data_IF_277486654637
#
_entry.id   IF_277486654637
#
_cell.length_a   1.000
_cell.length_b   1.000
_cell.length_c   1.000
_cell.angle_alpha   90.00
_cell.angle_beta   90.00
_cell.angle_gamma   90.00
#
_symmetry.space_group_name_H-M   'P 1'
#
loop_
_entity.id
_entity.type
_entity.pdbx_description
1 polymer ?
#
# COMPACT_ATOMS: atom_id res chain seq x y z
N UNK A 1 51.33 -8.66 16.75
CA UNK A 1 51.03 -9.33 15.59
C UNK A 1 51.27 -8.12 14.44
N UNK A 2 51.64 -8.64 13.41
CA UNK A 2 51.93 -7.28 12.19
C UNK A 2 50.23 -7.09 11.97
N UNK A 3 50.20 -5.61 11.23
CA UNK A 3 48.53 -5.24 10.51
C UNK A 3 48.49 -6.05 9.62
N UNK A 4 49.06 -6.84 9.05
CA UNK A 4 48.73 -7.65 7.91
C UNK A 4 48.26 -9.04 8.43
N UNK A 5 48.64 -9.56 9.49
CA UNK A 5 47.66 -10.68 10.02
C UNK A 5 46.57 -10.72 10.45
N UNK A 6 46.87 -9.39 11.02
CA UNK A 6 45.19 -8.20 11.70
C UNK A 6 44.28 -9.13 10.51
N UNK A 7 44.53 -8.08 9.59
CA UNK A 7 43.58 -7.69 8.28
C UNK A 7 43.21 -9.03 7.73
N UNK A 8 44.24 -9.95 7.50
CA UNK A 8 43.53 -11.25 6.63
C UNK A 8 42.52 -11.90 7.73
N UNK A 9 42.91 -11.51 8.94
CA UNK A 9 42.55 -12.84 9.85
C UNK A 9 40.67 -12.59 10.30
N UNK A 10 40.70 -10.88 10.08
CA UNK A 10 39.07 -9.75 10.55
C UNK A 10 38.80 -10.13 8.60
N UNK A 11 39.51 -10.06 7.76
CA UNK A 11 39.28 -10.43 6.12
C UNK A 11 38.22 -12.06 6.43
N UNK A 12 38.79 -12.80 6.73
CA UNK A 12 38.47 -14.33 7.40
C UNK A 12 37.24 -14.48 7.86
N UNK A 13 37.12 -13.85 9.06
CA UNK A 13 35.75 -13.66 10.03
C UNK A 13 34.70 -12.66 9.20
N UNK A 14 35.14 -11.69 8.19
CA UNK A 14 33.99 -11.45 8.05
C UNK A 14 33.74 -12.35 6.80
N UNK A 15 34.11 -13.20 6.06
CA UNK A 15 34.24 -13.73 4.92
C UNK A 15 33.23 -15.34 5.75
N UNK A 16 33.59 -15.47 6.84
CA UNK A 16 32.66 -16.66 7.73
C UNK A 16 31.65 -16.19 8.60
N UNK A 17 31.58 -15.00 8.81
CA UNK A 17 30.18 -14.37 8.88
C UNK A 17 28.78 -14.29 7.66
N UNK A 18 29.32 -14.13 6.59
CA UNK A 18 28.50 -13.76 5.49
C UNK A 18 28.27 -15.15 5.05
N UNK A 19 29.29 -15.82 5.49
CA UNK A 19 28.34 -17.47 5.51
C UNK A 19 27.80 -18.27 5.83
N UNK A 20 27.85 -17.58 7.27
CA UNK A 20 26.64 -18.59 8.28
C UNK A 20 25.39 -17.65 7.99
N UNK A 21 25.00 -16.68 7.29
CA UNK A 21 23.40 -15.98 7.37
C UNK A 21 23.09 -16.28 6.00
N UNK A 22 23.50 -17.49 4.92
CA UNK A 22 23.14 -17.42 4.09
C UNK A 22 22.79 -18.80 3.75
N UNK A 23 22.24 -19.44 4.51
CA UNK A 23 21.12 -20.19 4.14
C UNK A 23 20.54 -20.24 3.02
N UNK A 24 19.77 -20.24 1.70
CA UNK A 24 18.85 -19.85 0.97
C UNK A 24 17.72 -20.50 2.03
N UNK A 25 17.07 -19.40 2.42
CA UNK A 25 15.56 -20.43 3.26
C UNK A 25 14.87 -20.77 2.09
N UNK A 26 14.90 -22.00 1.49
CA UNK A 26 14.03 -22.83 0.69
C UNK A 26 12.41 -22.35 1.00
N UNK A 27 11.88 -21.99 0.38
CA UNK A 27 10.65 -22.76 0.06
C UNK A 27 9.55 -23.30 1.00
N UNK A 28 9.60 -23.65 1.97
CA UNK A 28 9.42 -24.26 2.80
C UNK A 28 8.05 -24.62 2.73
N UNK A 29 7.30 -24.34 1.98
CA UNK A 29 5.55 -24.34 1.26
C UNK A 29 4.74 -24.69 2.46
N UNK A 30 3.72 -25.45 2.24
CA UNK A 30 2.53 -25.82 3.29
C UNK A 30 2.83 -27.26 4.00
N UNK A 31 4.13 -26.94 4.86
CA UNK A 31 4.44 -28.29 5.46
C UNK A 31 3.88 -29.18 6.13
N UNK A 32 3.89 -30.56 6.41
CA UNK A 32 2.91 -30.90 7.15
C UNK A 32 3.28 -31.30 8.71
N UNK A 33 2.48 -30.33 9.25
CA UNK A 33 2.79 -29.60 10.94
C UNK A 33 1.91 -31.08 11.69
N UNK A 34 1.98 -32.06 11.41
CA UNK A 34 1.96 -33.38 12.11
C UNK A 34 0.26 -33.85 12.54
N UNK A 35 -1.11 -32.21 12.41
CA UNK A 35 -1.78 -32.99 12.59
C UNK A 35 -2.77 -33.83 11.88
N UNK A 36 -4.31 -33.51 11.91
CA UNK A 36 -5.42 -34.20 11.24
C UNK A 36 -5.52 -33.28 10.15
N UNK A 37 -5.38 -33.56 8.77
CA UNK A 37 -5.83 -32.88 7.38
C UNK A 37 -7.48 -33.03 6.90
N UNK A 38 -8.49 -32.51 7.01
CA UNK A 38 -9.69 -32.85 6.64
C UNK A 38 -9.85 -32.28 5.59
N UNK A 39 -9.09 -31.23 4.88
CA UNK A 39 -9.62 -30.97 3.59
C UNK A 39 -10.37 -29.75 3.65
N UNK A 40 -10.88 -29.30 2.21
CA UNK A 40 -11.30 -27.77 1.95
C UNK A 40 -12.58 -28.30 2.14
N UNK A 41 -13.36 -29.99 1.60
CA UNK A 41 -14.60 -30.23 1.80
C UNK A 41 -14.89 -30.39 3.48
N UNK A 42 -14.47 -30.76 4.08
CA UNK A 42 -14.32 -30.49 5.65
C UNK A 42 -14.89 -29.33 6.17
N UNK A 43 -13.89 -28.53 5.76
CA UNK A 43 -14.23 -26.74 5.98
C UNK A 43 -15.58 -26.28 5.62
N UNK A 44 -15.91 -26.85 4.17
CA UNK A 44 -17.34 -26.17 3.59
C UNK A 44 -18.29 -26.45 4.25
N UNK A 45 -18.49 -27.45 5.19
CA UNK A 45 -19.88 -28.16 6.00
C UNK A 45 -19.98 -26.77 6.69
N UNK A 46 -19.29 -25.96 7.79
CA UNK A 46 -19.67 -25.22 8.14
C UNK A 46 -18.98 -23.44 7.93
N UNK A 47 -17.93 -23.22 6.65
CA UNK A 47 -17.70 -22.28 5.93
C UNK A 47 -18.14 -22.04 4.67
N UNK A 48 -19.36 -22.48 4.22
CA UNK A 48 -19.85 -22.72 2.58
C UNK A 48 -18.67 -21.23 2.28
N UNK A 49 -19.43 -19.98 2.75
CA UNK A 49 -19.09 -19.08 1.71
C UNK A 49 -17.67 -19.25 1.64
N UNK A 50 -16.42 -18.82 2.68
CA UNK A 50 -15.54 -19.16 2.35
C UNK A 50 -14.59 -20.07 1.28
N UNK A 51 -15.72 -21.10 1.42
CA UNK A 51 -15.33 -21.99 0.41
C UNK A 51 -15.19 -22.10 -0.76
N UNK A 52 -16.83 -21.59 -1.43
CA UNK A 52 -16.79 -21.24 -2.66
C UNK A 52 -16.27 -20.13 -3.29
N UNK A 53 -15.72 -19.02 -2.34
CA UNK A 53 -14.42 -17.92 -2.70
C UNK A 53 -13.43 -18.54 -3.03
N UNK A 54 -13.03 -19.49 -2.52
CA UNK A 54 -11.33 -19.96 -2.29
C UNK A 54 -11.83 -21.28 -4.09
N UNK A 55 -12.87 -21.80 -3.91
CA UNK A 55 -12.97 -22.23 -5.45
C UNK A 55 -12.31 -21.59 -6.62
N UNK A 56 -13.29 -20.18 -6.20
CA UNK A 56 -12.96 -19.39 -7.78
C UNK A 56 -11.70 -19.04 -7.51
N UNK A 57 -10.43 -19.03 -6.68
CA UNK A 57 -8.95 -18.40 -6.30
C UNK A 57 -8.14 -19.54 -7.24
N UNK A 58 -6.86 -18.71 -7.83
CA UNK A 58 -6.11 -19.53 -8.05
C UNK A 58 -4.97 -20.48 -7.27
N UNK A 59 -5.61 -20.29 -5.90
CA UNK A 59 -4.84 -21.33 -4.95
C UNK A 59 -5.53 -22.59 -5.08
N UNK A 60 -6.73 -22.63 -4.88
CA UNK A 60 -7.65 -24.17 -5.59
C UNK A 60 -7.51 -24.73 -6.26
N UNK A 61 -6.44 -24.35 -7.64
CA UNK A 61 -5.72 -24.79 -8.79
C UNK A 61 -3.95 -24.83 -9.10
N UNK A 62 -3.64 -24.55 -7.71
CA UNK A 62 -2.40 -24.46 -7.90
C UNK A 62 -1.65 -26.09 -8.26
N UNK A 63 -1.96 -27.06 -8.32
CA UNK A 63 -1.45 -28.30 -8.49
C UNK A 63 -1.97 -28.52 -9.74
N UNK A 64 -3.05 -28.31 -10.20
CA UNK A 64 -4.08 -28.13 -12.03
C UNK A 64 -2.26 -27.49 -12.86
N UNK A 65 -2.03 -26.15 -12.80
CA UNK A 65 -0.54 -25.58 -13.06
C UNK A 65 0.10 -26.13 -13.10
N UNK A 66 1.08 -26.96 -12.12
CA UNK A 66 2.36 -28.23 -12.01
C UNK A 66 1.90 -29.42 -13.41
N UNK A 67 0.25 -30.02 -13.62
CA UNK A 67 -0.21 -30.69 -14.48
C UNK A 67 0.00 -30.52 -15.69
N UNK A 68 -0.19 -29.39 -16.12
CA UNK A 68 -0.46 -28.46 -17.33
C UNK A 68 1.15 -28.13 -17.37
N UNK A 69 1.84 -28.08 -17.09
CA UNK A 69 3.80 -27.99 -17.59
C UNK A 69 4.43 -29.16 -17.16
N UNK A 70 3.21 -30.25 -16.96
CA UNK A 70 4.46 -31.48 -16.12
C UNK A 70 5.39 -31.63 -15.40
N UNK A 71 5.13 -30.76 -14.64
CA UNK A 71 5.91 -30.83 -13.05
C UNK A 71 5.24 -31.69 -12.05
N UNK A 72 4.51 -31.89 -12.30
CA UNK A 72 3.51 -32.45 -10.89
C UNK A 72 4.18 -33.91 -10.20
N UNK A 73 5.12 -34.32 -10.89
CA UNK A 73 6.08 -34.93 -9.60
C UNK A 73 7.64 -34.13 -9.36
N UNK A 74 7.45 -33.10 -8.99
CA UNK A 74 8.98 -32.45 -8.62
C UNK A 74 8.89 -32.17 -7.33
N UNK A 75 9.64 -32.63 -7.07
CA UNK A 75 9.73 -32.60 -5.52
C UNK A 75 10.09 -30.81 -5.58
N UNK A 76 10.44 -30.25 -5.78
CA UNK A 76 10.98 -28.79 -5.94
C UNK A 76 9.61 -27.80 -5.72
N UNK A 77 8.79 -28.25 -6.31
CA UNK A 77 7.43 -27.36 -6.67
C UNK A 77 6.31 -27.59 -5.83
N UNK A 78 6.37 -29.07 -5.34
CA UNK A 78 5.39 -29.74 -4.76
C UNK A 78 4.55 -29.09 -3.20
N UNK A 79 6.20 -28.38 -2.37
CA UNK A 79 5.72 -27.82 -1.16
C UNK A 79 4.77 -26.96 -1.59
N UNK A 80 4.87 -25.63 -2.53
CA UNK A 80 4.06 -24.62 -2.72
C UNK A 80 2.73 -24.78 -3.59
N UNK A 81 2.92 -25.86 -4.10
CA UNK A 81 1.35 -26.23 -5.04
C UNK A 81 0.65 -27.27 -4.37
N UNK A 82 0.63 -27.84 -3.15
CA UNK A 82 -0.38 -28.70 -2.90
C UNK A 82 -0.15 -28.42 -1.11
N UNK A 83 -0.95 -29.05 -0.32
CA UNK A 83 -1.31 -28.76 1.54
C UNK A 83 -0.87 -30.13 2.00
N UNK A 84 -0.21 -29.73 3.10
CA UNK A 84 0.12 -30.46 4.22
C UNK A 84 1.52 -31.90 3.65
N UNK A 85 2.54 -31.33 2.79
CA UNK A 85 3.80 -31.86 2.07
C UNK A 85 4.30 -32.00 3.04
N UNK A 86 5.04 -33.41 3.67
CA UNK A 86 5.88 -34.05 4.27
C UNK A 86 7.28 -34.14 3.43
N UNK A 87 8.36 -33.24 3.85
CA UNK A 87 9.83 -33.54 3.27
C UNK A 87 10.88 -34.65 2.87
N UNK A 88 10.22 -35.22 4.13
CA UNK A 88 10.77 -36.79 4.12
C UNK A 88 10.35 -38.22 3.46
N UNK A 89 8.81 -37.91 3.28
CA UNK A 89 8.41 -38.98 2.66
C UNK A 89 8.37 -38.50 0.83
N UNK A 90 8.45 -37.32 0.34
CA UNK A 90 7.71 -36.44 -0.83
C UNK A 90 6.58 -37.02 -0.87
N UNK A 91 5.36 -37.01 -0.03
CA UNK A 91 4.05 -37.17 -0.42
C UNK A 91 3.57 -35.58 0.48
N UNK A 92 2.22 -35.57 0.22
CA UNK A 92 1.38 -34.44 0.50
C UNK A 92 -0.15 -34.85 0.96
N UNK A 93 -1.21 -34.17 1.72
CA UNK A 93 -2.19 -34.82 1.72
C UNK A 93 -3.26 -34.47 1.15
N UNK A 94 -3.19 -33.46 0.34
CA UNK A 94 -4.20 -32.36 -0.78
C UNK A 94 -3.51 -31.94 -1.42
N UNK A 95 -4.07 -32.16 -2.99
CA UNK A 95 -3.18 -31.21 -3.85
C UNK A 95 -4.10 -29.50 -3.80
N UNK A 96 -3.43 -29.36 -4.33
CA UNK A 96 -3.77 -27.71 -4.77
C UNK A 96 -3.25 -26.71 -3.14
N UNK A 97 -2.98 -25.81 -2.98
CA UNK A 97 -3.25 -24.56 -1.83
C UNK A 97 -4.60 -24.30 -1.14
N UNK A 98 -4.98 -25.70 -0.72
CA UNK A 98 -5.88 -26.00 0.24
C UNK A 98 -6.15 -24.72 1.49
N UNK A 99 -7.15 -24.81 2.44
CA UNK A 99 -7.39 -24.23 3.98
C UNK A 99 -6.48 -23.86 4.63
N UNK A 100 -6.11 -25.54 4.95
CA UNK A 100 -5.18 -25.59 6.13
C UNK A 100 -3.71 -25.36 5.66
N UNK A 101 -3.11 -25.16 4.36
CA UNK A 101 -2.41 -24.66 4.00
C UNK A 101 -1.91 -23.04 4.33
N UNK A 102 -2.76 -22.38 5.00
CA UNK A 102 -2.72 -21.40 5.77
C UNK A 102 -2.91 -21.25 6.97
N UNK A 103 -4.34 -22.15 7.37
CA UNK A 103 -4.89 -22.09 9.00
C UNK A 103 -3.98 -23.45 9.58
N UNK A 104 -3.45 -24.05 9.16
CA UNK A 104 -2.98 -25.19 9.69
C UNK A 104 -3.70 -26.45 9.45
N UNK A 105 -3.35 -27.76 10.18
CA UNK A 105 -4.31 -29.07 10.10
C UNK A 105 -5.38 -28.70 11.35
N UNK A 106 -6.71 -28.91 10.67
CA UNK A 106 -7.91 -28.55 11.81
C UNK A 106 -8.71 -29.96 12.11
N UNK A 107 -8.79 -29.72 13.05
CA UNK A 107 -9.35 -30.99 13.70
C UNK A 107 -11.28 -30.59 14.11
N UNK A 108 -12.23 -31.16 12.92
CA UNK A 108 -13.72 -30.87 13.25
C UNK A 108 -14.40 -31.37 14.44
N UNK A 109 -13.44 -32.73 14.73
CA UNK A 109 -14.51 -32.72 16.26
C UNK A 109 -14.43 -32.18 17.62
N UNK A 110 -12.94 -31.87 17.65
CA UNK A 110 -13.06 -31.07 18.71
C UNK A 110 -14.14 -29.46 18.37
N UNK A 111 -13.89 -28.78 17.40
CA UNK A 111 -14.72 -27.80 17.39
C UNK A 111 -16.46 -28.25 17.30
N UNK A 112 -16.57 -29.12 17.12
CA UNK A 112 -18.59 -29.70 16.66
C UNK A 112 -18.36 -30.14 18.46
N UNK A 113 -17.38 -30.65 19.13
CA UNK A 113 -17.65 -31.22 20.18
C UNK A 113 -17.58 -30.18 21.25
N UNK A 114 -16.78 -28.74 20.99
CA UNK A 114 -17.00 -27.73 21.79
C UNK A 114 -18.22 -27.10 21.52
N UNK A 115 -18.89 -26.74 20.31
CA UNK A 115 -20.13 -25.93 20.20
C UNK A 115 -21.19 -26.49 20.82
N UNK A 116 -21.61 -28.20 20.52
CA UNK A 116 -22.51 -29.30 20.98
C UNK A 116 -22.33 -28.67 22.20
N UNK A 117 -21.37 -28.83 23.61
CA UNK A 117 -21.22 -29.00 24.94
C UNK A 117 -21.39 -27.64 25.35
N UNK A 118 -21.24 -26.55 24.62
CA UNK A 118 -21.72 -24.84 25.01
C UNK A 118 -23.12 -25.17 24.98
N UNK A 119 -23.68 -25.37 24.06
CA UNK A 119 -25.78 -25.73 23.62
C UNK A 119 -26.04 -26.75 24.47
N UNK A 120 -25.74 -27.74 24.94
CA UNK A 120 -26.15 -28.56 25.32
C UNK A 120 -26.20 -27.92 26.83
N UNK A 121 -24.88 -27.23 27.48
CA UNK A 121 -24.69 -26.93 28.84
C UNK A 121 -24.87 -25.52 29.18
N UNK A 122 -25.51 -24.93 27.84
CA UNK A 122 -26.06 -23.70 28.78
C UNK A 122 -27.37 -23.98 28.47
N UNK A 123 -27.87 -24.68 28.15
CA UNK A 123 -29.34 -25.20 28.76
C UNK A 123 -29.62 -26.14 29.92
N UNK A 124 -28.75 -26.44 30.43
CA UNK A 124 -28.46 -26.94 31.57
C UNK A 124 -28.42 -25.58 32.65
N UNK A 125 -28.22 -25.97 34.07
CA UNK A 125 -28.00 -25.14 35.03
C UNK A 125 -26.77 -25.38 35.57
N UNK A 126 -25.69 -25.77 34.84
CA UNK A 126 -24.22 -26.22 35.52
C UNK A 126 -23.54 -24.70 35.00
N UNK A 127 -22.94 -24.95 35.86
CA UNK A 127 -21.55 -24.05 35.88
C UNK A 127 -20.22 -23.80 35.19
N UNK A 128 -19.88 -22.85 34.65
CA UNK A 128 -19.07 -22.93 33.48
C UNK A 128 -17.66 -23.27 33.88
N UNK A 129 -17.10 -23.50 35.57
CA UNK A 129 -16.27 -25.02 36.29
C UNK A 129 -16.40 -25.70 35.46
N UNK A 130 -17.85 -26.71 35.36
CA UNK A 130 -17.90 -27.93 34.71
C UNK A 130 -17.17 -27.71 33.11
N UNK A 131 -18.01 -27.04 32.68
CA UNK A 131 -18.14 -26.52 31.15
C UNK A 131 -16.40 -27.42 31.24
N UNK A 132 -15.49 -25.53 31.64
CA UNK A 132 -13.94 -26.07 31.48
C UNK A 132 -13.34 -27.22 31.96
N UNK A 133 -13.86 -28.07 32.84
CA UNK A 133 -13.31 -29.25 32.88
C UNK A 133 -13.24 -30.38 32.33
N UNK A 134 -14.91 -30.41 31.75
CA UNK A 134 -15.68 -31.43 30.68
C UNK A 134 -14.66 -31.48 29.44
N UNK A 135 -14.04 -30.09 28.82
CA UNK A 135 -13.79 -29.36 27.62
C UNK A 135 -12.17 -29.93 27.88
N UNK A 136 -11.32 -29.97 29.18
CA UNK A 136 -10.25 -30.28 29.49
C UNK A 136 -9.95 -31.86 29.52
N UNK A 137 -10.72 -32.60 30.21
CA UNK A 137 -11.00 -33.86 30.00
C UNK A 137 -10.79 -34.48 28.49
N UNK A 138 -12.04 -34.03 27.92
CA UNK A 138 -11.86 -34.26 26.42
C UNK A 138 -10.49 -34.12 25.50
N UNK A 139 -9.56 -33.46 26.14
CA UNK A 139 -8.52 -33.16 25.45
C UNK A 139 -8.61 -32.58 23.90
N UNK A 140 -9.55 -32.22 24.05
CA UNK A 140 -10.09 -30.87 23.11
C UNK A 140 -9.21 -29.81 22.50
N UNK A 141 -7.54 -29.96 22.29
CA UNK A 141 -6.98 -29.37 22.55
C UNK A 141 -6.62 -28.55 21.17
N UNK A 142 -7.17 -27.15 21.44
CA UNK A 142 -7.05 -25.53 20.70
C UNK A 142 -6.81 -24.99 19.18
N UNK A 143 -6.59 -26.67 18.25
CA UNK A 143 -6.28 -26.36 16.72
C UNK A 143 -7.25 -26.16 16.24
N UNK A 144 -8.39 -25.46 16.78
CA UNK A 144 -9.23 -24.60 15.83
C UNK A 144 -7.93 -23.48 14.89
N UNK A 145 -8.46 -23.33 13.66
CA UNK A 145 -8.06 -22.60 12.64
C UNK A 145 -7.05 -21.40 12.83
N UNK A 146 -5.74 -21.75 13.26
CA UNK A 146 -5.46 -20.37 13.43
C UNK A 146 -5.52 -18.92 12.38
N UNK A 147 -5.42 -17.58 12.86
CA UNK A 147 -6.16 -16.81 12.09
C UNK A 147 -4.16 -16.28 12.05
N UNK A 148 -3.14 -16.85 11.06
CA UNK A 148 -2.31 -15.72 10.90
C UNK A 148 -2.01 -15.22 9.93
N UNK A 149 -1.48 -14.14 10.48
CA UNK A 149 -1.86 -12.99 10.03
C UNK A 149 -0.30 -12.54 9.04
N UNK A 150 0.59 -13.11 9.54
CA UNK A 150 1.98 -12.69 9.41
C UNK A 150 2.32 -12.98 7.78
N UNK A 151 3.24 -11.90 6.87
CA UNK A 151 3.77 -12.13 5.60
C UNK A 151 4.61 -13.76 5.27
N UNK A 152 5.14 -14.17 6.49
CA UNK A 152 6.16 -14.98 6.22
C UNK A 152 5.11 -16.38 6.05
N UNK A 153 3.56 -16.41 6.52
CA UNK A 153 2.80 -17.53 6.02
C UNK A 153 2.57 -17.63 4.90
N UNK A 154 2.94 -16.57 3.82
CA UNK A 154 2.54 -16.14 2.22
C UNK A 154 4.33 -16.54 1.56
N UNK A 155 5.21 -15.89 2.52
CA UNK A 155 6.10 -16.09 1.82
C UNK A 155 7.17 -17.38 1.59
N UNK A 156 6.17 -18.69 2.66
CA UNK A 156 6.74 -20.07 2.47
C UNK A 156 6.50 -20.43 0.96
N UNK A 157 5.84 -19.88 0.10
CA UNK A 157 5.51 -20.01 -1.55
C UNK A 157 5.65 -18.78 -1.97
N UNK A 158 5.66 -17.50 -1.45
CA UNK A 158 5.63 -16.29 -2.32
C UNK A 158 7.49 -15.93 -1.77
N UNK A 159 8.34 -16.33 -2.47
CA UNK A 159 9.64 -16.23 -2.31
C UNK A 159 10.36 -16.67 -3.22
N UNK A 160 11.95 -16.74 -2.96
CA UNK A 160 12.66 -16.86 -3.85
C UNK A 160 12.38 -16.50 -5.25
N UNK A 161 13.48 -17.29 -6.51
CA UNK A 161 13.66 -16.84 -7.69
C UNK A 161 12.29 -16.86 -8.37
N UNK A 162 11.89 -17.02 -8.61
CA UNK A 162 10.46 -17.45 -9.28
C UNK A 162 9.58 -16.32 -8.80
N UNK A 163 9.27 -16.22 -7.19
CA UNK A 163 7.85 -15.28 -6.90
C UNK A 163 8.69 -14.27 -5.45
N UNK A 164 9.55 -14.02 -5.85
CA UNK A 164 10.40 -12.95 -4.84
C UNK A 164 9.29 -11.85 -4.20
N UNK A 165 8.54 -12.23 -3.69
CA UNK A 165 6.95 -11.23 -3.20
C UNK A 165 7.68 -10.86 -1.98
N UNK A 166 7.97 -11.85 -0.99
CA UNK A 166 7.71 -11.77 0.77
C UNK A 166 9.52 -10.71 0.56
N UNK A 167 10.27 -11.38 -0.71
CA UNK A 167 11.77 -10.50 -0.08
C UNK A 167 11.43 -8.63 0.12
N UNK A 168 11.04 -9.08 -1.27
CA UNK A 168 10.23 -7.35 -2.26
C UNK A 168 9.52 -7.15 -1.56
N UNK A 169 8.74 -7.53 -0.60
CA UNK A 169 7.67 -6.63 0.66
C UNK A 169 8.22 -6.03 1.97
N UNK A 170 9.38 -7.60 2.32
CA UNK A 170 10.23 -6.91 3.66
C UNK A 170 10.98 -6.24 3.49
N UNK A 171 11.75 -5.93 2.12
CA UNK A 171 12.49 -4.49 1.96
C UNK A 171 11.31 -3.45 1.36
N UNK A 172 10.21 -3.24 1.69
CA UNK A 172 9.66 -2.27 1.51
C UNK A 172 9.25 -1.07 2.76
N UNK A 173 8.89 -0.33 3.01
CA UNK A 173 8.26 0.94 3.88
C UNK A 173 6.82 -0.11 4.68
N UNK A 174 5.94 -0.65 3.89
CA UNK A 174 5.31 -1.10 4.49
C UNK A 174 5.06 -2.49 5.36
N UNK A 175 6.47 -3.14 5.39
CA UNK A 175 6.80 -4.22 6.60
C UNK A 175 7.53 -3.26 7.79
N UNK A 176 7.50 -1.71 7.68
CA UNK A 176 7.61 -1.16 8.52
C UNK A 176 6.64 -0.76 9.21
N UNK A 177 5.25 -0.18 8.53
CA UNK A 177 4.46 0.71 8.96
C UNK A 177 4.36 0.86 10.18
N UNK A 178 4.06 -0.48 10.97
CA UNK A 178 3.89 -0.33 12.47
C UNK A 178 5.10 -0.08 13.19
N UNK A 179 5.96 -0.73 13.30
CA UNK A 179 7.49 0.08 13.90
C UNK A 179 7.34 1.15 13.64
N UNK A 180 8.03 1.68 12.61
CA UNK A 180 7.50 3.78 12.17
C UNK A 180 6.25 4.02 12.91
N UNK A 181 5.45 3.70 12.89
CA UNK A 181 4.07 4.48 14.17
C UNK A 181 4.48 4.41 15.46
N UNK A 182 5.07 3.36 15.49
CA UNK A 182 5.47 2.89 17.02
C UNK A 182 6.63 4.14 17.87
N UNK A 183 7.13 4.33 16.23
CA UNK A 183 7.94 5.55 17.21
C UNK A 183 7.37 6.83 17.18
N UNK A 184 6.25 7.05 16.66
CA UNK A 184 6.20 8.11 16.77
C UNK A 184 4.94 8.57 18.34
N UNK A 185 5.88 9.64 18.83
CA UNK A 185 4.57 10.43 20.03
C UNK A 185 4.00 10.78 20.14
N UNK A 186 2.97 11.17 18.81
CA UNK A 186 2.24 11.44 18.47
C UNK A 186 1.33 10.72 17.78
N UNK A 187 1.54 9.58 18.09
CA UNK A 187 0.16 8.18 17.04
C UNK A 187 -0.34 8.04 18.15
N UNK A 188 -2.15 7.77 17.57
CA UNK A 188 -3.25 7.78 18.02
C UNK A 188 -3.32 6.06 17.40
N UNK A 189 -4.23 5.95 17.67
CA UNK A 189 -5.38 4.52 17.59
C UNK A 189 -5.38 4.52 15.49
N UNK A 190 -6.27 5.63 15.70
CA UNK A 190 -6.93 6.11 14.22
C UNK A 190 -5.75 5.69 13.36
N UNK A 191 -5.09 5.93 13.63
CA UNK A 191 -3.52 5.84 12.55
C UNK A 191 -3.28 4.21 12.44
N UNK A 192 -3.58 3.15 12.92
CA UNK A 192 -3.68 1.82 12.75
C UNK A 192 -4.75 1.57 11.78
N UNK A 193 -5.40 2.72 11.29
CA UNK A 193 -6.08 2.30 9.39
C UNK A 193 -5.08 2.33 8.83
N UNK A 194 -4.13 2.70 8.49
CA UNK A 194 -3.53 2.55 7.24
C UNK A 194 -2.19 1.95 8.10
N UNK A 195 -1.64 1.70 9.42
CA UNK A 195 -0.54 0.77 9.83
C UNK A 195 -0.98 -0.03 10.32
N UNK A 196 -1.71 -0.74 10.04
CA UNK A 196 -2.14 -2.34 10.54
C UNK A 196 -3.13 -2.95 10.04
N UNK A 197 -2.68 -4.44 9.96
CA UNK A 197 -3.66 -5.55 9.10
C UNK A 197 -4.63 -5.81 10.25
N UNK A 198 -3.93 -6.25 10.98
CA UNK A 198 -5.13 -6.45 12.49
C UNK A 198 -6.61 -5.50 12.36
N UNK A 199 -6.03 -4.00 11.73
CA UNK A 199 -7.16 -3.12 11.94
C UNK A 199 -7.68 -3.16 11.51
N UNK A 200 -7.21 -3.19 9.82
CA UNK A 200 -7.83 -2.86 8.77
C UNK A 200 -9.19 -4.44 8.86
N UNK A 201 -8.65 -5.39 8.53
CA UNK A 201 -9.32 -6.59 8.82
C UNK A 201 -10.24 -7.18 9.66
N UNK A 202 -10.21 -5.90 11.21
CA UNK A 202 -11.43 -6.72 12.43
C UNK A 202 -12.42 -5.88 12.21
N UNK A 203 -13.39 -6.63 12.50
CA UNK A 203 -14.95 -6.19 13.12
C UNK A 203 -14.71 -4.79 13.90
N UNK A 204 -15.57 -3.75 13.49
CA UNK A 204 -15.52 -2.46 14.12
C UNK A 204 -15.48 -2.81 15.86
N UNK A 205 -15.99 -3.97 16.58
CA UNK A 205 -15.56 -4.06 17.86
C UNK A 205 -14.61 -4.42 18.21
N UNK A 206 -13.61 -5.36 17.42
CA UNK A 206 -12.74 -6.09 17.60
C UNK A 206 -11.25 -5.27 17.01
N UNK A 207 -11.53 -3.78 16.65
CA UNK A 207 -10.57 -2.94 16.16
C UNK A 207 -9.46 -3.06 17.53
N UNK A 208 -7.71 -3.13 17.40
CA UNK A 208 -7.13 -2.67 18.02
C UNK A 208 -6.61 -2.08 18.60
N UNK A 209 -5.95 -1.61 19.93
CA UNK A 209 -5.37 -0.09 19.79
C UNK A 209 -3.67 -0.17 19.77
N UNK A 210 -3.17 0.77 19.65
CA UNK A 210 -1.66 0.57 19.30
C UNK A 210 -0.92 0.01 20.63
N UNK A 211 -1.74 -0.35 21.93
CA UNK A 211 -1.13 -1.15 22.93
C UNK A 211 -1.45 -2.88 23.21
N UNK A 212 -2.40 -3.15 22.31
CA UNK A 212 -2.63 -4.35 21.74
C UNK A 212 -2.74 -5.24 20.39
N UNK A 213 -2.28 -4.30 19.22
CA UNK A 213 -1.89 -4.04 17.72
C UNK A 213 -0.39 -4.83 18.14
N UNK A 214 0.01 -5.91 17.18
CA UNK A 214 1.34 -6.85 16.78
C UNK A 214 1.63 -6.61 15.80
N UNK A 215 1.09 -6.39 14.76
CA UNK A 215 1.56 -6.76 13.07
C UNK A 215 1.19 -5.59 12.66
N UNK A 216 2.01 -5.01 11.79
CA UNK A 216 1.75 -4.11 10.52
C UNK A 216 1.56 -4.27 9.29
N UNK A 217 1.20 -3.64 8.51
CA UNK A 217 1.06 -3.66 7.07
C UNK A 217 1.84 -5.45 6.66
N UNK A 218 0.58 -6.42 6.47
CA UNK A 218 1.14 -7.64 5.57
C UNK A 218 0.61 -7.92 4.22
N UNK A 219 0.90 -8.75 3.80
CA UNK A 219 0.09 -9.08 2.58
C UNK A 219 -1.75 -9.18 2.18
N UNK A 220 -2.22 -9.37 4.03
CA UNK A 220 -3.27 -9.50 3.90
C UNK A 220 -4.19 -8.20 3.66
N UNK A 221 -3.19 -6.85 4.18
CA UNK A 221 -3.47 -6.01 4.22
C UNK A 221 -4.64 -5.39 2.75
N UNK A 222 -3.47 -5.98 1.86
CA UNK A 222 -3.91 -5.72 0.47
C UNK A 222 -4.43 -6.74 -0.04
N UNK A 223 -4.28 -8.26 0.25
CA UNK A 223 -5.14 -9.46 -0.37
C UNK A 223 -6.06 -9.91 0.33
N UNK A 224 -7.44 -9.88 -0.03
CA UNK A 224 -8.36 -11.00 0.45
C UNK A 224 -8.24 -12.23 -0.01
N UNK A 225 -7.56 -13.70 0.86
CA UNK A 225 -7.35 -14.71 0.55
C UNK A 225 -8.65 -15.65 0.73
N UNK A 226 -9.82 -15.21 1.11
CA UNK A 226 -11.03 -15.64 1.16
C UNK A 226 -12.52 -14.65 0.55
N UNK A 227 -11.80 -13.69 -0.80
CA UNK A 227 -12.69 -13.09 -1.77
C UNK A 227 -12.17 -13.04 -3.11
N UNK A 228 -12.85 -13.84 -3.48
CA UNK A 228 -12.45 -13.61 -5.67
C UNK A 228 -12.99 -12.90 -6.44
N UNK A 229 -13.84 -12.09 -5.98
CA UNK A 229 -14.42 -11.02 -6.39
C UNK A 229 -13.37 -9.79 -7.15
N UNK A 230 -12.51 -9.32 -7.02
CA UNK A 230 -11.34 -8.41 -7.45
C UNK A 230 -10.10 -9.51 -7.59
N UNK A 231 -9.79 -8.68 -9.19
CA UNK A 231 -8.35 -9.63 -9.32
C UNK A 231 -6.95 -9.41 -8.72
N UNK A 232 -6.92 -10.84 -8.50
CA UNK A 232 -5.33 -10.86 -7.69
C UNK A 232 -5.62 -11.08 -6.08
N UNK A 233 -6.92 -11.27 -5.57
CA UNK A 233 -7.91 -11.30 -4.46
C UNK A 233 -7.58 -9.62 -3.79
N UNK A 234 -7.66 -8.84 -4.54
CA UNK A 234 -7.43 -7.45 -3.49
C UNK A 234 -8.90 -7.40 -3.45
N UNK A 235 -8.38 -6.63 -1.74
CA UNK A 235 -9.54 -6.13 -0.87
C UNK A 235 -10.68 -4.89 -1.72
N UNK A 236 -9.70 -3.79 -2.09
CA UNK A 236 -10.56 -3.17 -3.38
C UNK A 236 -10.05 -3.01 -4.41
N UNK A 237 -10.57 -2.46 -5.38
CA UNK A 237 -10.26 -2.54 -6.82
C UNK A 237 -8.84 -1.59 -6.91
N UNK A 238 -7.75 -1.87 -7.86
CA UNK A 238 -6.32 -1.55 -7.96
C UNK A 238 -6.23 0.00 -7.70
N UNK A 239 -7.28 1.01 -9.13
CA UNK A 239 -6.81 2.26 -8.37
C UNK A 239 -7.41 2.89 -7.13
N UNK A 240 -8.06 2.29 -6.17
CA UNK A 240 -8.40 2.90 -4.90
C UNK A 240 -7.77 2.32 -3.56
N UNK A 241 -6.87 0.97 -4.43
CA UNK A 241 -6.03 0.26 -3.66
C UNK A 241 -5.05 0.90 -2.67
N UNK A 242 -3.90 1.78 -3.24
CA UNK A 242 -3.41 2.89 -2.40
C UNK A 242 -3.72 3.90 -2.10
N UNK A 243 -5.04 4.46 -2.98
CA UNK A 243 -5.65 5.86 -2.28
C UNK A 243 -6.48 5.58 -0.75
N UNK A 244 -6.41 4.13 -0.34
CA UNK A 244 -7.11 3.95 1.04
C UNK A 244 -6.25 4.33 1.77
N UNK A 245 -4.81 4.36 2.11
CA UNK A 245 -3.80 4.97 2.99
C UNK A 245 -3.30 6.25 2.45
N UNK A 246 -3.09 6.24 0.83
CA UNK A 246 -2.15 7.20 0.49
C UNK A 246 -2.77 8.65 0.04
N UNK A 247 -3.50 9.49 1.46
CA UNK A 247 -4.87 10.20 1.09
C UNK A 247 -4.09 10.91 2.27
N UNK A 248 -4.62 12.65 2.02
CA UNK A 248 -4.29 13.50 3.20
C UNK A 248 -5.59 13.41 4.28
N UNK A 249 -6.22 12.64 4.40
CA UNK A 249 -6.94 12.27 5.32
C UNK A 249 -8.45 13.73 5.73
N UNK A 250 -8.57 14.41 4.62
CA UNK A 250 -9.29 15.72 4.90
C UNK A 250 -8.42 16.95 4.97
N UNK A 251 -7.25 16.73 5.19
CA UNK A 251 -6.45 18.14 5.66
C UNK A 251 -7.42 18.82 4.71
N UNK A 252 -7.22 20.97 5.37
CA UNK A 252 -7.50 21.76 5.20
C UNK A 252 -6.15 22.77 5.56
N UNK A 253 -5.98 23.89 5.12
CA UNK A 253 -5.72 25.50 5.48
C UNK A 253 -5.74 25.18 6.61
N UNK A 254 -4.34 25.20 7.30
CA UNK A 254 -3.87 25.18 8.64
C UNK A 254 -3.32 24.69 9.69
N UNK A 255 -3.68 23.34 8.79
CA UNK A 255 -2.90 21.87 8.79
C UNK A 255 -2.02 21.63 8.18
N UNK A 256 -1.20 20.51 8.69
CA UNK A 256 0.05 19.82 7.66
C UNK A 256 -0.34 19.09 6.71
N UNK A 257 -0.66 18.89 5.29
CA UNK A 257 -0.70 18.06 4.42
C UNK A 257 -0.02 16.43 5.09
N UNK A 258 -0.44 16.03 5.54
CA UNK A 258 0.62 14.28 4.89
C UNK A 258 0.37 13.46 4.27
N UNK A 259 1.15 13.08 3.10
CA UNK A 259 0.51 12.06 2.23
C UNK A 259 -0.27 12.13 1.27
N UNK A 260 -0.44 13.38 0.53
CA UNK A 260 -1.53 13.55 -0.48
C UNK A 260 -1.56 13.39 -1.55
N UNK A 261 -0.41 11.86 -1.66
CA UNK A 261 -0.37 11.51 -2.80
C UNK A 261 -1.85 10.87 -3.97
N UNK A 262 -2.54 10.58 -3.83
CA UNK A 262 -4.11 10.62 -3.98
C UNK A 262 -4.70 11.81 -4.68
N UNK A 263 -4.68 12.88 -3.78
CA UNK A 263 -5.05 14.55 -4.40
C UNK A 263 -3.80 14.94 -5.06
N UNK A 264 -2.74 14.73 -4.80
CA UNK A 264 -1.82 14.66 -6.28
C UNK A 264 -2.51 14.48 -7.50
N UNK A 265 -2.31 12.92 -7.44
CA UNK A 265 -2.38 12.59 -9.00
C UNK A 265 -3.93 12.87 -9.63
N UNK A 266 -4.91 13.04 -9.14
CA UNK A 266 -6.16 13.39 -9.30
C UNK A 266 -6.56 14.52 -9.17
N UNK A 267 -5.67 15.76 -9.03
CA UNK A 267 -5.64 17.05 -8.75
C UNK A 267 -7.48 17.52 -7.94
N UNK A 268 -6.83 17.28 -7.10
CA UNK A 268 -8.06 17.62 -6.23
C UNK A 268 -7.25 18.25 -4.60
N UNK A 269 -8.25 18.87 -3.61
CA UNK A 269 -7.09 19.97 -2.53
C UNK A 269 -6.99 20.73 -3.30
N UNK A 270 -6.12 21.65 -2.48
CA UNK A 270 -5.60 22.62 -2.53
C UNK A 270 -6.70 24.45 -2.47
N UNK A 271 -5.61 25.20 -2.61
CA UNK A 271 -6.70 26.78 -2.36
C UNK A 271 -6.68 27.34 -4.09
N UNK A 272 -7.38 27.40 -4.05
CA UNK A 272 -7.70 28.37 -5.72
C UNK A 272 -7.01 27.76 -6.72
N UNK A 273 -7.06 26.37 -6.88
CA UNK A 273 -6.22 25.70 -7.92
C UNK A 273 -7.16 24.63 -8.70
N UNK A 274 -6.98 24.47 -9.84
CA UNK A 274 -7.51 24.07 -10.72
C UNK A 274 -7.76 22.80 -10.90
N UNK A 275 -8.40 21.44 -11.22
CA UNK A 275 -8.26 20.36 -11.69
C UNK A 275 -7.79 19.96 -12.61
N UNK A 276 -6.73 19.25 -12.67
CA UNK A 276 -6.17 18.77 -14.39
C UNK A 276 -5.56 17.43 -14.26
N UNK A 277 -6.71 16.13 -14.46
CA UNK A 277 -5.89 15.17 -14.31
C UNK A 277 -5.09 14.69 -15.54
N UNK A 278 -3.68 14.15 -14.68
CA UNK A 278 -2.65 13.75 -15.98
C UNK A 278 -3.10 11.94 -15.54
N UNK A 279 -2.22 11.71 -16.82
CA UNK A 279 -2.39 10.35 -16.96
C UNK A 279 -4.06 10.01 -16.17
N UNK A 280 -4.75 9.90 -16.89
CA UNK A 280 -6.01 9.39 -16.05
C UNK A 280 -6.24 7.66 -16.33
N UNK A 281 -5.59 7.03 -17.45
CA UNK A 281 -5.58 6.16 -17.51
C UNK A 281 -4.67 5.07 -16.47
N UNK A 282 -3.86 5.64 -16.01
CA UNK A 282 -2.90 5.28 -14.85
C UNK A 282 -3.05 5.35 -13.60
N UNK A 283 -3.07 4.32 -13.13
CA UNK A 283 -3.61 4.35 -11.19
C UNK A 283 -1.70 3.93 -10.56
N UNK A 284 -1.53 3.93 -9.42
CA UNK A 284 -0.47 3.99 -8.39
C UNK A 284 0.42 2.91 -8.61
N UNK A 285 -0.16 2.00 -9.35
CA UNK A 285 0.20 0.20 -9.26
C UNK A 285 0.51 0.41 -10.55
N UNK A 286 0.36 0.68 -11.36
CA UNK A 286 0.70 0.78 -13.03
C UNK A 286 2.15 1.50 -13.04
N UNK A 287 2.54 2.46 -12.09
CA UNK A 287 4.12 2.69 -11.97
C UNK A 287 5.24 2.48 -11.11
N UNK A 288 4.11 1.93 -9.38
CA UNK A 288 5.14 1.41 -8.11
C UNK A 288 4.96 -0.18 -8.43
N UNK A 289 4.56 -0.69 -9.37
CA UNK A 289 4.28 -2.11 -9.31
C UNK A 289 4.64 -2.94 -10.79
N UNK A 290 5.76 -2.52 -11.26
CA UNK A 290 6.83 -3.41 -12.32
C UNK A 290 6.15 -5.06 -11.91
N UNK A 291 6.38 -5.68 -12.87
CA UNK A 291 6.50 -6.43 -13.15
C UNK A 291 6.89 -7.56 -14.15
N UNK A 292 8.35 -8.48 -13.80
CA UNK A 292 9.17 -9.23 -15.03
C UNK A 292 8.93 -11.31 -14.15
N UNK A 293 8.15 -11.90 -15.59
CA UNK A 293 8.69 -13.28 -14.94
C UNK A 293 10.18 -13.71 -15.14
N UNK A 294 10.41 -14.85 -14.24
CA UNK A 294 11.45 -15.06 -14.24
C UNK A 294 12.26 -15.18 -15.79
N UNK A 295 13.56 -15.36 -16.10
CA UNK A 295 14.01 -15.21 -17.03
C UNK A 295 14.69 -16.28 -17.21
N UNK A 296 13.99 -17.73 -18.11
CA UNK A 296 14.95 -18.95 -17.93
C UNK A 296 16.38 -18.95 -18.65
N UNK A 297 16.40 -18.39 -19.17
CA UNK A 297 17.54 -18.33 -20.33
C UNK A 297 18.99 -17.75 -19.76
N UNK A 298 18.54 -16.21 -19.08
CA UNK A 298 19.60 -15.50 -18.59
C UNK A 298 19.75 -15.84 -16.89
N UNK A 299 18.51 -17.11 -16.24
CA UNK A 299 18.56 -17.01 -15.01
C UNK A 299 18.38 -16.02 -14.24
N UNK A 300 17.67 -14.67 -14.98
CA UNK A 300 17.67 -13.16 -13.79
C UNK A 300 16.35 -14.00 -13.08
N UNK A 301 16.02 -13.48 -11.93
CA UNK A 301 14.79 -13.43 -10.93
C UNK A 301 13.74 -12.94 -11.44
N UNK A 302 12.89 -13.19 -11.38
CA UNK A 302 11.29 -12.59 -11.48
C UNK A 302 11.47 -11.03 -10.60
N UNK A 303 10.80 -10.12 -11.28
CA UNK A 303 10.43 -8.69 -10.13
C UNK A 303 8.93 -8.93 -9.96
N UNK A 304 8.66 -9.22 -9.09
CA UNK A 304 6.80 -8.82 -8.80
C UNK A 304 6.34 -7.67 -8.02
N UNK A 305 7.51 -6.58 -8.28
CA UNK A 305 7.05 -5.18 -7.65
C UNK A 305 6.48 -4.86 -5.94
N UNK A 306 7.28 -5.61 -5.83
CA UNK A 306 6.54 -5.67 -3.85
C UNK A 306 7.76 -4.78 -2.86
N UNK A 307 8.24 -4.59 -3.75
CA UNK A 307 8.98 -3.37 -3.31
C UNK A 307 8.72 -1.79 -3.12
N UNK A 308 7.57 -1.41 -3.96
CA UNK A 308 6.60 -0.13 -4.59
C UNK A 308 7.83 0.70 -4.95
N UNK A 309 9.03 0.52 -5.28
CA UNK A 309 9.97 1.26 -5.97
C UNK A 309 9.38 1.52 -7.37
N UNK A 310 9.82 2.71 -7.82
CA UNK A 310 9.82 2.81 -9.39
C UNK A 310 11.05 2.14 -10.58
N UNK A 311 10.40 1.19 -11.13
CA UNK A 311 11.27 0.57 -12.10
C UNK A 311 10.87 1.35 -13.05
N UNK A 312 11.83 2.39 -13.94
CA UNK A 312 11.46 2.90 -15.52
C UNK A 312 11.21 2.41 -16.46
N UNK A 313 11.51 1.31 -16.43
CA UNK A 313 11.33 0.39 -17.56
C UNK A 313 9.53 0.11 -17.43
N UNK A 314 8.88 -0.27 -16.37
CA UNK A 314 7.39 0.47 -16.60
C UNK A 314 6.61 1.35 -17.37
N UNK A 315 7.83 2.56 -17.91
CA UNK A 315 7.26 3.38 -18.78
C UNK A 315 7.00 2.98 -20.04
N UNK A 316 7.85 2.00 -20.73
CA UNK A 316 7.77 1.58 -21.45
C UNK A 316 6.29 0.69 -22.14
N UNK A 317 5.63 0.60 -21.20
CA UNK A 317 4.75 -0.34 -21.05
C UNK A 317 3.70 0.18 -21.74
N UNK A 318 3.40 1.81 -21.62
CA UNK A 318 2.68 2.35 -22.29
C UNK A 318 3.31 3.31 -23.42
N UNK A 319 3.96 3.94 -23.54
CA UNK A 319 4.81 5.06 -24.04
C UNK A 319 5.99 4.67 -24.65
N UNK A 320 5.74 4.20 -26.15
CA UNK A 320 6.08 4.29 -27.68
C UNK A 320 7.73 4.87 -27.75
N UNK A 321 7.25 6.04 -27.38
CA UNK A 321 8.43 6.66 -27.73
C UNK A 321 9.54 7.13 -26.92
N UNK A 322 9.61 6.33 -25.86
CA UNK A 322 11.38 6.15 -24.65
C UNK A 322 12.24 4.78 -25.35
N UNK A 323 13.21 4.99 -25.51
CA UNK A 323 13.84 4.36 -26.02
C UNK A 323 14.81 2.85 -24.89
N UNK A 324 14.44 3.73 -23.40
CA UNK A 324 15.06 3.17 -22.57
C UNK A 324 14.61 3.79 -21.35
N UNK A 325 14.94 2.66 -20.19
CA UNK A 325 14.12 2.97 -19.15
C UNK A 325 15.18 4.42 -18.51
N UNK A 326 16.93 4.06 -18.61
CA UNK A 326 17.41 5.32 -18.42
C UNK A 326 16.49 6.81 -18.97
N UNK A 327 16.14 6.76 -20.19
CA UNK A 327 15.40 7.47 -21.05
C UNK A 327 14.10 8.36 -20.38
N UNK A 328 13.61 7.19 -19.81
CA UNK A 328 12.30 7.46 -18.91
C UNK A 328 12.55 8.34 -17.96
N UNK A 329 13.76 7.81 -17.17
CA UNK A 329 14.25 8.33 -15.70
C UNK A 329 14.34 9.85 -15.98
N UNK A 330 15.55 9.84 -17.04
CA UNK A 330 15.91 11.16 -17.49
C UNK A 330 14.71 12.25 -17.71
N UNK A 331 13.63 11.97 -18.47
CA UNK A 331 12.15 12.71 -18.69
C UNK A 331 11.79 13.36 -16.97
N UNK A 332 12.10 11.86 -16.57
CA UNK A 332 11.10 12.53 -15.09
C UNK A 332 11.72 13.41 -14.10
N UNK A 333 13.20 12.96 -14.38
CA UNK A 333 14.38 13.93 -13.46
C UNK A 333 14.07 15.29 -13.74
N UNK A 334 14.18 15.34 -15.59
CA UNK A 334 14.23 16.85 -15.68
C UNK A 334 12.96 17.63 -15.51
N UNK A 335 11.58 17.08 -15.61
CA UNK A 335 10.22 17.66 -15.32
C UNK A 335 10.25 17.99 -13.74
N UNK A 336 11.10 16.99 -12.65
CA UNK A 336 10.99 16.89 -11.19
C UNK A 336 12.14 18.60 -10.98
N UNK A 337 12.60 18.42 -11.79
CA UNK A 337 13.92 19.47 -11.68
C UNK A 337 13.33 20.96 -11.89
N UNK A 338 12.33 20.96 -12.84
CA UNK A 338 11.63 22.47 -13.27
C UNK A 338 11.52 22.99 -12.21
N UNK A 339 10.18 22.07 -11.36
CA UNK A 339 9.32 21.92 -10.43
C UNK A 339 10.22 22.67 -9.12
N UNK A 340 11.03 21.53 -8.46
CA UNK A 340 11.42 22.10 -7.54
C UNK A 340 12.58 22.95 -7.47
N UNK A 341 12.42 23.74 -8.66
CA UNK A 341 13.37 25.05 -9.09
C UNK A 341 12.27 25.80 -8.47
N UNK A 342 11.12 25.98 -8.82
CA UNK A 342 9.87 27.66 -8.72
C UNK A 342 9.16 26.82 -7.30
N UNK A 343 9.66 25.35 -6.83
CA UNK A 343 9.01 25.01 -4.96
C UNK A 343 9.98 25.74 -4.36
N UNK A 344 11.35 25.85 -4.55
CA UNK A 344 12.63 26.26 -3.50
C UNK A 344 12.51 27.96 -3.73
N UNK A 345 12.20 28.72 -4.72
CA UNK A 345 11.90 30.12 -4.98
C UNK A 345 10.50 30.88 -4.09
N UNK A 346 9.50 29.98 -4.53
CA UNK A 346 8.50 29.86 -3.36
C UNK A 346 8.61 29.41 -2.24
N UNK A 347 9.10 28.61 -1.87
CA UNK A 347 9.07 28.55 -0.24
C UNK A 347 9.86 29.31 0.33
N UNK A 348 10.65 30.33 0.52
CA UNK A 348 11.29 31.36 0.87
C UNK A 348 10.41 32.49 0.46
N UNK A 349 9.34 32.36 0.08
CA UNK A 349 8.29 33.90 -0.42
C UNK A 349 7.34 33.45 0.77
N UNK A 350 6.85 32.27 0.89
CA UNK A 350 6.44 31.91 1.44
C UNK A 350 6.39 32.20 3.07
N UNK A 351 8.16 32.26 3.71
CA UNK A 351 8.66 32.10 5.06
C UNK A 351 9.05 33.64 5.46
N UNK A 352 9.05 34.13 3.94
CA UNK A 352 8.94 35.67 4.25
C UNK A 352 7.19 36.46 4.68
N UNK A 353 6.32 36.03 4.17
CA UNK A 353 4.93 35.93 4.41
C UNK A 353 4.85 35.58 5.52
N UNK A 354 5.42 34.37 6.39
CA UNK A 354 4.89 33.97 7.49
C UNK A 354 5.42 34.91 8.72
N UNK A 355 6.77 35.90 8.15
CA UNK A 355 7.33 36.79 9.20
C UNK A 355 6.28 37.59 9.18
N UNK A 356 6.00 38.41 8.31
CA UNK A 356 5.03 39.63 8.06
C UNK A 356 3.41 39.21 8.72
N UNK A 357 3.31 38.25 8.28
CA UNK A 357 1.77 37.90 9.00
C UNK A 357 1.94 37.92 10.50
N UNK A 358 3.25 37.23 11.36
CA UNK A 358 3.16 37.19 12.93
C UNK A 358 3.81 38.30 13.08
N UNK A 359 4.06 39.68 12.22
CA UNK A 359 4.54 40.88 12.87
C UNK A 359 3.18 41.48 12.85
N UNK A 360 1.80 41.70 11.90
CA UNK A 360 0.94 41.86 11.93
C UNK A 360 -0.16 42.14 13.12
N UNK A 361 -0.27 42.93 13.96
CA UNK A 361 -1.06 43.16 14.98
C UNK A 361 -2.84 43.93 14.58
N UNK A 362 -3.70 43.80 15.82
CA UNK A 362 -4.50 44.02 15.48
C UNK A 362 -5.90 43.46 14.30
N UNK A 363 -6.75 43.35 13.94
CA UNK A 363 -7.77 42.91 13.14
C UNK A 363 -7.61 42.28 12.10
N UNK A 364 -6.19 43.16 11.56
CA UNK A 364 -5.84 42.52 9.81
C UNK A 364 -4.94 41.14 10.52
N UNK A 365 -4.00 40.99 11.51
CA UNK A 365 -3.48 39.46 11.66
C UNK A 365 -4.27 38.83 11.21
N UNK A 366 -5.28 38.31 11.51
CA UNK A 366 -6.43 36.91 11.08
C UNK A 366 -6.46 37.14 9.59
N UNK A 367 -6.84 38.43 9.11
CA UNK A 367 -6.66 38.04 7.19
C UNK A 367 -5.03 37.30 6.58
N UNK A 368 -4.15 38.13 7.42
CA UNK A 368 -2.72 37.61 7.06
C UNK A 368 -2.64 36.46 7.42
N UNK A 369 -2.94 35.96 8.18
CA UNK A 369 -2.82 34.31 8.62
C UNK A 369 -3.34 33.66 7.98
N UNK A 370 -4.73 33.95 7.83
CA UNK A 370 -5.80 32.97 6.80
C UNK A 370 -5.29 33.12 5.27
N UNK A 371 -4.66 33.58 4.72
CA UNK A 371 -3.84 33.89 3.13
C UNK A 371 -2.69 33.39 3.38
N UNK A 372 -1.59 33.49 4.41
CA UNK A 372 -0.39 32.64 4.58
C UNK A 372 -0.79 30.90 4.93
N UNK A 373 -2.20 30.73 5.69
CA UNK A 373 -2.17 29.54 5.79
C UNK A 373 -2.56 28.58 4.59
N UNK A 374 -3.74 28.85 3.49
CA UNK A 374 -4.06 29.17 1.89
C UNK A 374 -2.61 28.82 1.34
N UNK A 375 -1.90 29.76 1.30
CA UNK A 375 -0.15 29.64 0.69
C UNK A 375 0.38 28.23 1.21
N UNK A 376 0.66 28.09 2.15
CA UNK A 376 1.52 27.34 2.79
C UNK A 376 1.15 25.95 2.89
N UNK A 377 -0.36 25.84 2.45
CA UNK A 377 -1.35 24.39 2.46
C UNK A 377 -0.48 23.83 1.31
N UNK A 378 -1.06 24.94 0.17
CA UNK A 378 -0.69 24.79 -1.41
C UNK A 378 1.21 24.14 -1.58
N UNK A 379 1.72 24.89 -1.14
CA UNK A 379 3.32 24.57 -1.27
C UNK A 379 3.65 23.13 -0.01
N UNK A 380 3.24 22.96 1.12
CA UNK A 380 3.09 21.58 1.95
C UNK A 380 2.69 20.77 0.94
N UNK A 381 1.96 20.33 0.53
CA UNK A 381 0.82 19.77 -0.55
C UNK A 381 2.14 19.05 -1.77
N UNK A 382 2.64 19.93 -2.04
CA UNK A 382 3.55 19.42 -3.49
C UNK A 382 5.07 19.00 -2.57
N UNK A 383 5.34 19.11 -1.53
CA UNK A 383 6.59 18.76 -0.51
C UNK A 383 6.42 17.81 0.16
N UNK A 384 4.90 17.32 0.44
CA UNK A 384 4.27 16.07 1.10
C UNK A 384 4.14 14.81 0.35
N UNK A 385 3.45 15.15 -1.52
CA UNK A 385 3.49 14.08 -1.98
C UNK A 385 4.65 13.20 -2.62
N UNK A 386 5.72 14.41 -2.16
CA UNK A 386 7.46 13.62 -1.80
C UNK A 386 7.85 13.21 -3.70
N UNK A 387 6.72 12.79 -4.23
CA UNK A 387 7.34 12.82 -5.97
C UNK A 387 7.63 13.86 -7.01
N UNK A 388 7.88 14.72 -6.27
CA UNK A 388 8.98 16.47 -6.74
C UNK A 388 7.75 16.65 -8.15
N UNK A 389 6.30 16.49 -7.74
CA UNK A 389 5.78 16.65 -9.10
C UNK A 389 5.07 15.37 -9.71
N UNK A 390 6.09 14.77 -10.25
CA UNK A 390 5.84 13.81 -10.98
C UNK A 390 4.76 12.91 -10.76
N UNK A 391 3.94 12.96 -10.13
CA UNK A 391 2.47 12.14 -9.64
C UNK A 391 1.05 13.21 -10.71
N UNK A 392 1.61 14.81 -10.41
CA UNK A 392 1.01 15.81 -11.44
C UNK A 392 1.95 17.15 -12.10
N UNK A 393 1.96 16.73 -12.24
CA UNK A 393 3.31 17.79 -13.11
C UNK A 393 2.72 19.19 -13.26
N UNK A 394 1.62 19.23 -13.64
CA UNK A 394 0.97 20.94 -13.96
C UNK A 394 0.31 20.92 -12.69
N UNK A 395 -0.41 19.99 -11.95
CA UNK A 395 -0.81 20.40 -10.57
C UNK A 395 -0.31 20.88 -9.92
N UNK A 396 0.86 20.67 -9.96
CA UNK A 396 2.13 20.70 -8.86
C UNK A 396 2.68 22.16 -9.44
N UNK A 397 2.81 22.76 -10.78
CA UNK A 397 3.06 23.72 -11.05
C UNK A 397 2.09 25.09 -9.87
N UNK A 398 0.75 24.24 -10.51
CA UNK A 398 -0.57 25.09 -10.36
C UNK A 398 -0.19 25.72 -8.31
N UNK A 399 -0.02 24.84 -8.23
CA UNK A 399 -0.20 24.93 -6.63
C UNK A 399 1.10 25.77 -5.84
N UNK A 400 2.13 25.72 -6.94
CA UNK A 400 3.07 26.61 -6.62
C UNK A 400 2.53 28.28 -6.55
N UNK A 401 2.46 28.00 -8.42
CA UNK A 401 1.99 29.29 -8.43
C UNK A 401 0.69 30.05 -7.79
N UNK A 402 -0.27 29.48 -6.99
CA UNK A 402 -1.08 30.00 -5.97
C UNK A 402 -0.55 29.98 -4.61
N UNK A 403 0.43 29.51 -4.35
CA UNK A 403 0.75 29.49 -3.29
C UNK A 403 2.01 31.09 -3.46
N UNK A 404 2.36 31.04 -4.41
CA UNK A 404 3.50 32.18 -4.80
C UNK A 404 2.34 34.01 -4.57
N UNK A 405 1.64 33.38 -5.47
CA UNK A 405 0.69 34.70 -5.41
C UNK A 405 0.14 34.96 -3.84
N UNK A 406 -0.04 34.15 -3.28
CA UNK A 406 -0.58 34.73 -1.94
C UNK A 406 0.48 34.79 -0.95
N UNK A 407 1.22 34.10 -0.94
CA UNK A 407 2.95 34.78 -0.46
C UNK A 407 3.52 36.42 -1.22
N UNK A 408 3.17 36.73 -2.19
CA UNK A 408 3.43 38.05 -3.12
C UNK A 408 2.55 38.68 -2.20
N UNK A 409 1.38 38.32 -2.22
CA UNK A 409 0.16 39.18 -1.41
C UNK A 409 0.39 39.80 -0.48
N UNK A 410 0.56 39.07 0.24
CA UNK A 410 0.79 39.39 2.03
C UNK A 410 2.07 39.74 1.74
N UNK A 411 3.38 39.76 1.45
CA UNK A 411 4.76 40.79 1.08
C UNK A 411 4.05 42.33 0.62
N UNK A 412 3.58 42.91 -0.50
CA UNK A 412 3.11 43.75 -1.14
C UNK A 412 1.99 44.68 0.12
N UNK A 413 1.70 44.15 1.46
CA UNK A 413 0.42 44.37 2.11
C UNK A 413 -1.14 44.23 1.41
N UNK A 414 -1.25 43.12 0.83
CA UNK A 414 -2.54 43.43 -0.04
C UNK A 414 -3.39 41.84 0.08
N UNK A 415 -2.70 41.39 1.29
CA UNK A 415 -3.56 39.64 1.33
C UNK A 415 -4.33 38.92 0.79
N UNK A 416 -5.71 40.11 0.43
CA UNK A 416 -7.19 40.03 -0.40
C UNK A 416 -7.01 40.17 -1.63
N UNK A 417 -5.98 40.89 -2.18
CA UNK A 417 -6.12 41.21 -3.80
C UNK A 417 -6.40 39.68 -4.58
N UNK A 418 -7.71 39.74 -5.12
CA UNK A 418 -7.96 38.94 -6.54
C UNK A 418 -6.71 38.84 -7.52
N UNK A 419 -6.17 37.62 -7.84
CA UNK A 419 -5.53 37.35 -9.26
C UNK A 419 -5.90 38.29 -10.43
N UNK A 420 -5.35 39.37 -10.66
CA UNK A 420 -5.70 39.79 -11.70
C UNK A 420 -5.10 39.50 -12.84
N UNK A 421 -6.39 38.72 -13.45
CA UNK A 421 -6.06 38.33 -15.35
C UNK A 421 -5.94 38.93 -16.35
N UNK A 422 -4.49 39.65 -16.23
CA UNK A 422 -4.06 40.91 -17.11
C UNK A 422 -4.85 40.40 -18.69
N UNK A 423 -6.10 40.69 -19.02
CA UNK A 423 -6.64 40.90 -20.42
C UNK A 423 -8.09 40.17 -20.50
N UNK A 424 -8.47 39.68 -19.19
CA UNK A 424 -9.60 38.76 -19.66
C UNK A 424 -10.91 40.17 -19.19
N UNK A 425 -10.47 41.20 -18.27
CA UNK A 425 -11.78 42.35 -18.86
C UNK A 425 -11.60 43.35 -19.83
N UNK A 426 -10.60 43.42 -20.98
CA UNK A 426 -10.67 43.69 -21.89
C UNK A 426 -11.31 42.69 -23.49
N UNK A 427 -10.65 41.38 -22.87
CA UNK A 427 -11.68 40.46 -24.07
C UNK A 427 -12.98 40.43 -23.83
N UNK A 428 -13.68 40.26 -22.98
CA UNK A 428 -14.81 40.25 -22.30
C UNK A 428 -15.31 41.78 -22.88
N UNK A 429 -14.76 42.67 -22.57
CA UNK A 429 -15.59 44.00 -23.05
C UNK A 429 -15.34 44.12 -24.45
N UNK A 430 -14.34 43.67 -24.99
CA UNK A 430 -14.43 43.58 -27.09
C UNK A 430 -15.47 42.54 -27.45
N UNK A 431 -15.59 41.20 -26.78
CA UNK A 431 -16.38 40.50 -27.08
C UNK A 431 -18.29 40.76 -26.89
N UNK A 432 -18.30 41.47 -25.59
CA UNK A 432 -19.58 42.58 -25.54
C UNK A 432 -19.81 43.22 -26.47
N UNK A 433 -18.73 44.20 -27.34
CA UNK A 433 -19.16 45.08 -27.72
C UNK A 433 -19.05 44.70 -29.22
N UNK A 434 -18.36 43.28 -29.81
CA UNK A 434 -18.43 43.02 -30.85
C UNK A 434 -20.32 42.04 -30.83
N UNK A 435 -20.23 41.64 -29.88
CA UNK A 435 -21.86 40.92 -29.88
C UNK A 435 -22.86 42.31 -29.87
N UNK A 436 -22.79 43.71 -29.37
CA UNK A 436 -24.13 44.70 -30.02
C UNK A 436 -23.39 45.41 -31.21
N UNK A 437 -22.45 45.47 -31.29
CA UNK A 437 -22.36 45.57 -32.53
C UNK A 437 -22.96 44.71 -33.92
N UNK A 438 -22.85 43.45 -33.71
CA UNK A 438 -23.54 42.45 -34.51
C UNK A 438 -25.23 42.79 -34.20
N UNK A 439 -25.46 43.15 -32.95
CA UNK A 439 -27.47 43.30 -32.91
C UNK A 439 -27.42 44.13 -33.71
N UNK A 440 -26.73 44.88 -33.22
CA UNK A 440 -26.99 46.55 -34.08
C UNK A 440 -27.35 46.98 -35.75
N UNK A 441 -25.89 46.15 -36.12
CA UNK A 441 -26.07 45.59 -37.58
C UNK A 441 -26.97 45.08 -38.35
N UNK A 442 -27.79 43.75 -37.20
CA UNK A 442 -28.66 43.11 -37.56
C UNK A 442 -29.85 43.89 -37.78
N UNK A 443 -30.52 45.19 -36.51
CA UNK A 443 -31.60 45.83 -36.70
C UNK A 443 -31.19 47.18 -38.32
N UNK A 444 -30.06 47.25 -38.56
CA UNK A 444 -29.47 48.37 -39.36
C UNK A 444 -30.31 48.04 -41.22
N UNK A 445 -30.81 46.62 -41.54
CA UNK A 445 -31.48 46.10 -42.66
C UNK A 445 -32.83 46.10 -42.71
#
# INVERSE_FOLDING_TARGET
>A
MSVRKILVILWVLAAAFIGLFSNPISAEGSEDDGGQYIGPDGCKYCHLHYYDEWLLTTHSRAFERLVERKQETNASCLPCHTTGYNNDTHTYKYRDVTCEACHGSGDISNNIAKQVLTIVYSKSNRSDEELKSLLTELNLTKKSMVKNLTSEMCGRCHQGEHNPTYEEWNESKHSQSLVDLKKNKGAKDACLECHSTEYIIAEEHEKPTLKTVTTGLTCQACHDVHRAEVEKLLRVPKNVLCESCHNMEGAVPGATPHHPQSEMRLSHGGVDADTYIYQPAASCADCHRYTRDYNRTTHEPAVTGHSFEIDFNVCMTCHEGFSSAERAEEFVRVQQAEIMTRYNSTILKVALAYNISNATSGTDRAKYFHVYNESSFNILMVSADKSKGAHNPKYALELIDKSEFKADNIIKGQPEAKVSIPGFGILSGILMLALVWLVAARYRK
#
